data_IF_261501336873
#
_entry.id   IF_261501336873
#
_cell.length_a   1.000
_cell.length_b   1.000
_cell.length_c   1.000
_cell.angle_alpha   90.00
_cell.angle_beta   90.00
_cell.angle_gamma   90.00
#
_symmetry.space_group_name_H-M   'P 1'
#
loop_
_entity.id
_entity.type
_entity.pdbx_description
1 polymer ?
#
# COMPACT_ATOMS: atom_id res chain seq x y z
N UNK A 1 -10.38 -1.52 7.98
CA UNK A 1 -10.73 -0.60 7.50
C UNK A 1 -11.54 -0.46 6.43
N UNK A 2 -12.31 0.02 5.67
CA UNK A 2 -12.09 0.42 4.00
C UNK A 2 -11.48 1.37 3.71
N UNK A 3 -11.47 1.47 2.40
CA UNK A 3 -10.55 2.87 1.44
C UNK A 3 -11.28 3.61 1.69
N UNK A 4 -10.74 4.40 1.17
CA UNK A 4 -11.55 5.94 0.93
C UNK A 4 -11.50 6.30 -0.80
N UNK A 5 -13.01 6.44 -0.77
CA UNK A 5 -13.64 6.13 -2.45
C UNK A 5 -13.32 7.62 -3.36
N UNK A 6 -13.27 9.04 -2.40
CA UNK A 6 -13.18 9.79 -2.57
C UNK A 6 -11.38 10.41 -3.02
N UNK A 7 -10.47 9.79 -2.60
CA UNK A 7 -9.47 9.97 -2.94
C UNK A 7 -8.86 10.06 -4.16
N UNK A 8 -7.53 10.48 -4.82
CA UNK A 8 -7.67 10.18 -6.16
C UNK A 8 -6.31 8.78 -6.42
N UNK A 9 -5.90 7.63 -5.23
CA UNK A 9 -4.96 7.14 -4.70
C UNK A 9 -6.04 5.50 -5.04
N UNK A 10 -5.63 4.68 -6.21
CA UNK A 10 -6.78 3.44 -5.94
C UNK A 10 -5.92 2.09 -6.52
N UNK A 11 -5.97 1.41 -5.18
CA UNK A 11 -5.63 0.72 -5.17
C UNK A 11 -5.65 -0.79 -6.65
N UNK A 12 -6.85 -1.06 -6.77
CA UNK A 12 -6.88 -1.64 -7.94
C UNK A 12 -7.62 -0.91 -9.72
N UNK A 13 -7.37 0.25 -9.51
CA UNK A 13 -7.52 0.83 -10.75
C UNK A 13 -8.99 2.27 -10.07
N UNK A 14 -8.98 2.86 -11.12
CA UNK A 14 -10.26 4.25 -10.76
C UNK A 14 -10.79 4.58 -11.80
N UNK A 15 -10.41 3.70 -13.58
CA UNK A 15 -11.64 3.57 -14.57
C UNK A 15 -12.79 3.08 -13.79
N UNK A 16 -13.74 3.65 -14.81
CA UNK A 16 -15.11 3.11 -14.70
C UNK A 16 -15.25 1.43 -15.01
N UNK A 17 -14.58 0.67 -15.56
CA UNK A 17 -14.32 -0.34 -15.67
C UNK A 17 -13.95 -0.94 -14.45
N UNK A 18 -12.89 -0.50 -13.97
CA UNK A 18 -12.11 -1.43 -12.83
C UNK A 18 -12.91 -1.68 -11.71
N UNK A 19 -13.82 0.03 -11.55
CA UNK A 19 -15.12 0.19 -10.20
C UNK A 19 -16.10 -0.79 -10.72
N UNK A 20 -16.34 -0.89 -11.77
CA UNK A 20 -17.95 -1.63 -12.63
C UNK A 20 -17.48 -2.76 -12.18
N UNK A 21 -16.58 -3.54 -12.62
CA UNK A 21 -15.82 -5.11 -12.25
C UNK A 21 -15.84 -4.94 -10.31
N UNK A 22 -14.84 -4.12 -9.45
CA UNK A 22 -15.11 -4.24 -8.66
C UNK A 22 -16.25 -4.46 -7.77
N UNK A 23 -17.13 -3.25 -7.85
CA UNK A 23 -18.27 -3.34 -7.05
C UNK A 23 -19.33 -4.65 -7.38
N UNK A 24 -19.11 -5.73 -8.77
CA UNK A 24 -19.80 -6.59 -9.49
C UNK A 24 -19.51 -7.75 -8.91
N UNK A 25 -17.90 -8.09 -8.67
CA UNK A 25 -17.41 -9.17 -8.23
C UNK A 25 -16.65 -8.89 -6.80
N UNK A 26 -16.63 -8.16 -6.34
CA UNK A 26 -16.11 -7.88 -5.18
C UNK A 26 -14.37 -8.24 -5.32
N UNK A 27 -13.97 -7.68 -4.45
CA UNK A 27 -12.54 -7.67 -4.00
C UNK A 27 -12.21 -8.29 -2.68
N UNK A 28 -11.51 -9.22 -2.88
CA UNK A 28 -11.06 -9.88 -1.38
C UNK A 28 -9.76 -9.46 -1.29
N UNK A 29 -9.25 -8.55 -0.63
CA UNK A 29 -7.68 -8.67 -0.21
C UNK A 29 -7.40 -9.35 1.28
N UNK A 30 -5.91 -9.79 0.82
CA UNK A 30 -5.68 -10.76 2.07
C UNK A 30 -4.45 -10.15 2.65
N UNK A 31 -4.19 -9.65 3.76
CA UNK A 31 -2.90 -9.30 4.47
C UNK A 31 -2.87 -10.44 5.62
N UNK A 32 -1.52 -11.26 4.63
CA UNK A 32 -1.07 -12.84 6.31
C UNK A 32 -0.08 -11.96 6.83
N UNK A 33 -0.01 -12.56 7.80
CA UNK A 33 0.80 -12.48 9.00
C UNK A 33 2.61 -12.59 8.94
N UNK A 34 3.42 -11.49 8.84
CA UNK A 34 4.45 -11.89 8.20
C UNK A 34 5.50 -12.42 9.13
N UNK A 35 4.93 -12.21 10.87
CA UNK A 35 5.85 -12.66 12.03
C UNK A 35 6.40 -14.38 11.37
N UNK A 36 5.91 -15.00 10.99
CA UNK A 36 6.51 -16.03 10.52
C UNK A 36 7.37 -16.64 9.26
N UNK A 37 7.65 -15.13 8.53
CA UNK A 37 8.22 -15.03 7.38
C UNK A 37 9.46 -14.70 7.79
N UNK A 38 9.72 -13.29 8.39
CA UNK A 38 10.77 -12.30 8.77
C UNK A 38 11.07 -12.40 9.87
N UNK A 39 12.25 -12.16 10.70
CA UNK A 39 12.69 -11.70 12.29
C UNK A 39 12.13 -10.31 12.50
N UNK A 40 12.14 -10.32 13.37
CA UNK A 40 12.07 -8.54 14.44
C UNK A 40 12.76 -7.87 13.28
N UNK A 41 14.25 -8.25 13.82
CA UNK A 41 14.85 -7.40 12.67
C UNK A 41 15.14 -7.02 11.25
N UNK A 42 14.39 -8.35 10.53
CA UNK A 42 14.00 -8.13 9.57
C UNK A 42 12.93 -6.98 9.12
N UNK A 43 12.40 -7.36 9.81
CA UNK A 43 11.15 -6.26 9.66
C UNK A 43 11.18 -4.58 10.13
N UNK A 44 12.26 -4.99 11.22
CA UNK A 44 12.47 -2.70 11.33
C UNK A 44 13.63 -2.86 9.83
N UNK A 45 14.49 -3.16 9.39
CA UNK A 45 15.18 -3.17 8.01
C UNK A 45 14.48 -2.63 7.34
N UNK A 46 13.03 -3.69 6.91
CA UNK A 46 12.28 -3.31 5.45
C UNK A 46 11.60 -2.41 5.62
N UNK A 47 10.83 -1.94 6.83
CA UNK A 47 10.16 -0.92 7.38
C UNK A 47 10.53 0.37 7.36
N UNK A 48 12.37 0.26 7.47
CA UNK A 48 12.70 1.71 7.19
C UNK A 48 13.19 2.01 5.70
N UNK A 49 13.81 0.47 5.01
CA UNK A 49 13.72 1.08 3.59
C UNK A 49 12.40 1.42 3.06
N UNK A 50 11.37 0.75 3.05
CA UNK A 50 10.13 1.18 2.69
C UNK A 50 9.54 3.02 2.65
N UNK A 51 10.09 3.21 3.79
CA UNK A 51 9.59 4.09 4.73
C UNK A 51 10.90 5.42 4.15
N UNK A 52 11.70 5.16 4.09
CA UNK A 52 12.53 6.05 2.81
C UNK A 52 12.02 6.28 1.66
N UNK A 53 11.62 4.86 0.80
CA UNK A 53 11.19 5.65 -0.35
C UNK A 53 10.09 6.50 -0.38
N UNK A 54 9.39 6.27 0.64
CA UNK A 54 8.51 7.60 0.86
C UNK A 54 7.93 8.85 1.15
N UNK A 55 9.82 9.12 1.92
CA UNK A 55 10.44 10.10 2.73
C UNK A 55 11.41 10.71 2.09
N UNK A 56 11.90 10.53 0.73
CA UNK A 56 12.97 11.05 0.09
C UNK A 56 12.73 12.17 -0.36
N UNK A 57 12.56 13.29 0.86
CA UNK A 57 12.97 14.68 0.45
C UNK A 57 13.94 14.82 0.04
N UNK A 58 14.45 15.89 -1.57
CA UNK A 58 15.59 15.86 -1.96
C UNK A 58 16.14 16.85 -0.66
N UNK A 59 17.27 16.76 -0.33
CA UNK A 59 17.88 17.43 0.85
C UNK A 59 18.63 18.67 0.04
N UNK A 60 17.17 19.84 0.28
CA UNK A 60 17.48 21.19 -0.05
C UNK A 60 19.28 21.49 0.25
N UNK A 61 19.88 21.57 -0.74
CA UNK A 61 21.51 22.24 -0.73
C UNK A 61 21.19 23.72 -0.46
N UNK A 62 21.57 24.01 1.10
CA UNK A 62 21.23 25.30 1.46
C UNK A 62 23.06 25.74 0.98
#
# INVERSE_FOLDING_TARGET
GAPNLTDKTWLYGGSEAAIVETVTKGRMAMMPSQDKVLSPEKIHLLTAYVWSLSNNKPTQAK
#
